data_IF_795218428672
#
_entry.id   IF_795218428672
#
_cell.length_a   1.000
_cell.length_b   1.000
_cell.length_c   1.000
_cell.angle_alpha   90.00
_cell.angle_beta   90.00
_cell.angle_gamma   90.00
#
_symmetry.space_group_name_H-M   'P 1'
#
loop_
_entity.id
_entity.type
_entity.pdbx_description
1 polymer ?
#
# COMPACT_ATOMS: atom_id res chain seq x y z
N UNK A 1 -15.91 -14.38 -3.90
CA UNK A 1 -15.62 -13.35 -5.32
C UNK A 1 -14.17 -12.31 -4.14
N UNK A 2 -12.68 -12.73 -5.10
CA UNK A 2 -11.70 -12.08 -4.45
C UNK A 2 -11.75 -10.62 -4.65
N UNK A 3 -12.01 -9.95 -3.48
CA UNK A 3 -12.08 -8.08 -3.55
C UNK A 3 -11.26 -8.15 -4.33
N UNK A 4 -11.49 -7.20 -5.84
CA UNK A 4 -10.79 -6.72 -6.76
C UNK A 4 -9.89 -5.22 -5.46
N UNK A 5 -8.80 -5.74 -5.66
CA UNK A 5 -7.39 -4.46 -5.91
C UNK A 5 -7.47 -4.24 -6.97
N UNK A 6 -8.19 -3.03 -7.59
CA UNK A 6 -8.03 -2.16 -8.82
C UNK A 6 -6.65 -2.24 -9.29
N UNK A 7 -6.23 -3.03 -10.47
CA UNK A 7 -5.17 -2.44 -11.04
C UNK A 7 -4.09 -0.62 -10.68
N UNK A 8 -5.16 0.23 -10.59
CA UNK A 8 -4.74 1.35 -9.85
C UNK A 8 -4.01 1.37 -8.39
N UNK A 9 -4.84 0.34 -7.41
CA UNK A 9 -4.20 0.28 -6.20
C UNK A 9 -2.34 0.06 -6.82
N UNK A 10 -2.13 -0.73 -7.29
CA UNK A 10 -0.77 -1.91 -7.10
C UNK A 10 -0.05 -0.81 -7.64
N UNK A 11 -0.33 0.08 -8.83
CA UNK A 11 0.84 0.94 -9.55
C UNK A 11 1.26 2.50 -8.37
N UNK A 12 0.16 2.11 -7.58
CA UNK A 12 0.52 3.59 -6.58
C UNK A 12 1.07 2.53 -5.06
N UNK A 13 1.14 1.30 -4.85
CA UNK A 13 2.62 0.80 -3.53
C UNK A 13 3.47 1.01 -3.68
N UNK A 14 4.11 1.89 -4.69
CA UNK A 14 5.68 2.32 -4.78
C UNK A 14 5.62 3.44 -4.28
N UNK A 15 5.44 3.32 -2.92
CA UNK A 15 5.44 5.07 -2.50
C UNK A 15 4.77 5.46 -0.55
N UNK A 16 4.95 4.46 0.73
CA UNK A 16 5.00 4.96 2.00
C UNK A 16 6.17 5.65 1.74
N UNK A 17 6.40 6.90 1.45
CA UNK A 17 7.20 8.47 1.60
C UNK A 17 6.95 9.15 0.68
N UNK A 18 6.88 9.94 1.05
CA UNK A 18 5.81 11.42 0.18
C UNK A 18 6.02 12.35 -0.73
N UNK A 19 6.35 12.29 -2.06
CA UNK A 19 5.41 13.33 -3.26
C UNK A 19 6.44 14.38 -3.52
N UNK A 20 5.98 14.97 -4.54
CA UNK A 20 6.77 15.71 -5.55
C UNK A 20 5.95 17.00 -7.01
N UNK A 21 6.21 18.26 -6.74
CA UNK A 21 6.66 18.59 -8.75
C UNK A 21 8.69 18.89 -8.62
N UNK A 22 8.92 20.07 -9.41
CA UNK A 22 9.85 20.31 -9.86
C UNK A 22 10.24 21.55 -11.04
N UNK A 23 8.61 21.10 -12.02
CA UNK A 23 8.91 22.32 -13.16
C UNK A 23 9.68 22.58 -14.28
N UNK A 24 9.17 22.49 -15.61
CA UNK A 24 9.73 23.04 -16.68
C UNK A 24 10.12 22.22 -18.17
N UNK A 25 9.67 21.69 -18.91
CA UNK A 25 9.77 21.73 -20.08
C UNK A 25 8.82 21.28 -21.16
N UNK A 26 8.84 21.76 -22.52
CA UNK A 26 7.40 21.76 -23.16
C UNK A 26 7.34 20.31 -23.99
N UNK A 27 5.99 20.04 -24.11
CA UNK A 27 5.86 18.56 -24.63
C UNK A 27 5.61 18.21 -25.82
N UNK A 28 5.82 16.77 -26.24
CA UNK A 28 4.74 16.54 -27.29
C UNK A 28 3.83 16.02 -27.17
N UNK A 29 2.92 16.38 -27.87
CA UNK A 29 1.25 16.55 -27.87
C UNK A 29 1.29 15.09 -28.42
N UNK A 30 0.41 13.84 -27.44
CA UNK A 30 0.20 12.82 -27.29
C UNK A 30 -1.02 11.68 -26.26
N UNK A 31 -1.54 12.69 -26.29
CA UNK A 31 -2.78 11.50 -25.57
C UNK A 31 -3.94 12.23 -25.44
N UNK A 32 -4.41 12.77 -27.13
CA UNK A 32 -5.71 13.24 -27.04
C UNK A 32 -7.20 11.95 -26.64
N UNK A 33 -7.51 12.08 -25.51
CA UNK A 33 -8.97 11.06 -25.11
C UNK A 33 -8.06 9.82 -23.85
N UNK A 34 -9.55 9.60 -23.22
CA UNK A 34 -9.33 8.83 -21.96
C UNK A 34 -8.82 7.63 -22.07
N UNK A 35 -9.04 7.14 -23.07
CA UNK A 35 -8.49 5.89 -24.01
C UNK A 35 -7.03 5.70 -24.01
N UNK A 36 -6.66 6.73 -24.69
CA UNK A 36 -5.12 6.78 -24.41
C UNK A 36 -4.55 7.14 -23.13
N UNK A 37 -4.82 7.94 -22.83
CA UNK A 37 -4.30 7.80 -21.52
C UNK A 37 -3.52 6.55 -20.64
N UNK A 38 -5.40 6.06 -20.44
CA UNK A 38 -4.90 4.64 -20.10
C UNK A 38 -4.15 4.21 -20.62
N UNK A 39 -4.11 3.56 -22.06
CA UNK A 39 -2.95 2.90 -22.59
C UNK A 39 -1.72 3.08 -22.51
N UNK A 40 -1.51 4.63 -22.78
CA UNK A 40 0.05 4.58 -22.41
C UNK A 40 0.58 4.55 -20.97
N UNK A 41 -0.48 4.58 -19.68
CA UNK A 41 0.18 4.53 -18.37
C UNK A 41 0.15 2.74 -18.51
N UNK A 42 -0.85 1.72 -18.75
CA UNK A 42 -0.77 0.58 -18.88
C UNK A 42 0.52 0.48 -19.69
N UNK A 43 0.78 0.61 -20.88
CA UNK A 43 1.70 0.11 -21.69
C UNK A 43 3.48 0.83 -21.12
N UNK A 44 3.74 2.02 -20.52
CA UNK A 44 4.59 2.13 -19.81
C UNK A 44 4.94 1.76 -18.87
N UNK A 45 3.77 1.18 -17.87
CA UNK A 45 4.08 0.35 -16.98
C UNK A 45 4.66 -1.43 -17.13
N UNK A 46 3.94 -1.47 -18.33
CA UNK A 46 4.32 -2.95 -18.67
C UNK A 46 5.48 -2.94 -19.58
N UNK A 47 6.07 -2.03 -19.66
CA UNK A 47 7.54 -1.95 -20.05
C UNK A 47 8.82 -0.91 -18.77
N UNK A 48 8.26 -1.15 -18.05
CA UNK A 48 9.12 -0.81 -16.82
C UNK A 48 9.02 0.45 -16.78
N UNK A 49 8.82 1.54 -17.24
CA UNK A 49 8.74 2.77 -17.57
C UNK A 49 8.15 3.70 -16.53
N UNK A 50 8.41 3.87 -15.25
CA UNK A 50 7.54 4.61 -14.23
C UNK A 50 7.82 5.93 -14.71
N UNK A 51 8.43 6.72 -15.60
CA UNK A 51 7.96 7.83 -15.74
C UNK A 51 6.40 8.07 -16.31
N UNK A 52 5.64 7.62 -17.11
CA UNK A 52 3.95 7.49 -17.44
C UNK A 52 3.36 7.72 -16.41
N UNK A 53 3.89 6.76 -15.06
CA UNK A 53 2.92 7.37 -13.77
C UNK A 53 3.11 8.68 -13.54
N UNK A 54 3.87 9.24 -13.29
CA UNK A 54 3.82 10.75 -13.41
C UNK A 54 3.55 11.48 -14.11
N UNK A 55 3.34 11.30 -15.68
CA UNK A 55 2.84 12.37 -16.68
C UNK A 55 1.67 12.10 -16.96
N UNK A 56 0.99 10.60 -16.43
CA UNK A 56 -0.29 10.84 -16.42
C UNK A 56 -0.98 12.16 -14.92
N UNK A 57 -0.80 12.06 -14.27
CA UNK A 57 -1.26 13.14 -13.07
C UNK A 57 -0.96 14.71 -13.94
N UNK A 58 -2.45 15.29 -13.27
CA UNK A 58 -2.53 16.91 -13.57
C UNK A 58 -1.61 17.17 -13.09
N UNK A 59 -1.36 18.80 -13.54
CA UNK A 59 -0.27 19.64 -13.23
C UNK A 59 -0.65 19.78 -11.54
N UNK A 60 -1.29 20.44 -11.04
CA UNK A 60 -1.79 20.38 -9.98
C UNK A 60 -1.69 19.50 -9.10
N UNK A 61 -1.59 18.24 -9.38
CA UNK A 61 -1.39 16.92 -9.09
C UNK A 61 -0.16 16.47 -8.90
N UNK A 62 0.56 16.74 -9.57
CA UNK A 62 2.05 16.53 -9.53
C UNK A 62 2.78 17.95 -8.86
N UNK A 63 2.25 19.04 -8.34
CA UNK A 63 2.10 20.41 -7.61
C UNK A 63 2.01 20.06 -6.53
N UNK A 64 0.77 19.52 -5.63
CA UNK A 64 0.21 19.14 -4.39
C UNK A 64 1.53 18.29 -3.59
N UNK A 65 2.61 18.16 -3.84
CA UNK A 65 2.97 16.68 -4.00
C UNK A 65 4.73 16.88 -3.26
N UNK A 66 5.21 17.94 -3.88
CA UNK A 66 6.44 18.62 -2.89
C UNK A 66 6.30 19.97 -2.84
N UNK A 67 5.39 20.90 -2.28
CA UNK A 67 4.32 20.28 -1.77
C UNK A 67 5.07 19.42 -0.48
N UNK A 68 4.10 18.60 -0.47
CA UNK A 68 4.57 17.20 0.93
C UNK A 68 6.34 16.84 1.10
N UNK A 69 7.02 16.11 -0.08
CA UNK A 69 8.57 16.13 0.25
C UNK A 69 9.19 17.32 0.71
N UNK A 70 9.41 18.54 0.12
CA UNK A 70 9.54 20.12 0.44
C UNK A 70 9.27 20.13 2.20
N UNK A 71 8.14 20.31 2.35
CA UNK A 71 6.96 20.43 3.52
C UNK A 71 8.06 19.40 4.31
N UNK A 72 8.05 18.39 4.11
CA UNK A 72 9.10 17.28 5.20
C UNK A 72 10.14 17.45 5.55
N UNK A 73 11.06 17.51 4.10
CA UNK A 73 12.55 18.05 4.40
C UNK A 73 13.07 18.93 4.83
N UNK A 74 11.96 20.31 5.17
CA UNK A 74 12.26 21.15 5.87
C UNK A 74 11.58 21.61 7.61
N UNK A 75 11.09 20.35 7.77
CA UNK A 75 10.66 19.52 9.27
C UNK A 75 11.75 18.79 9.77
N UNK A 76 13.00 18.30 8.97
CA UNK A 76 13.61 17.21 9.28
C UNK A 76 14.83 17.59 9.47
N UNK A 77 15.51 17.34 10.63
CA UNK A 77 17.22 17.61 11.20
C UNK A 77 17.93 16.87 10.21
N UNK A 78 19.23 17.55 9.85
CA UNK A 78 19.78 17.38 8.06
C UNK A 78 20.80 16.18 8.84
N UNK A 79 21.12 16.06 9.82
CA UNK A 79 21.89 14.91 10.51
C UNK A 79 21.38 13.65 10.65
N UNK A 80 20.06 13.49 11.36
CA UNK A 80 19.03 12.47 11.19
C UNK A 80 19.04 11.95 10.14
N UNK A 81 18.47 13.00 9.15
CA UNK A 81 18.04 12.03 7.64
C UNK A 81 19.32 11.65 7.24
N UNK A 82 20.68 12.40 7.03
CA UNK A 82 21.28 12.15 6.21
C UNK A 82 22.35 10.87 6.97
N UNK A 83 22.28 10.65 8.16
CA UNK A 83 22.83 9.49 8.83
C UNK A 83 22.35 8.00 8.63
N UNK A 84 20.95 8.42 8.75
CA UNK A 84 19.63 7.60 8.34
C UNK A 84 19.94 6.66 6.61
N UNK A 85 20.43 7.69 5.62
CA UNK A 85 20.36 7.40 4.58
C UNK A 85 21.90 6.80 4.21
N UNK A 86 22.82 7.36 5.21
CA UNK A 86 24.37 7.21 5.14
C UNK A 86 24.44 5.52 5.69
N UNK A 87 23.91 5.19 6.70
CA UNK A 87 23.27 3.82 7.23
C UNK A 87 22.73 2.89 5.82
N UNK A 88 21.87 2.95 5.25
CA UNK A 88 21.27 2.42 4.60
C UNK A 88 22.10 2.30 3.07
N UNK A 89 23.07 3.28 2.70
CA UNK A 89 24.20 3.05 1.95
C UNK A 89 25.09 1.96 2.13
N UNK A 90 25.35 1.88 3.28
CA UNK A 90 26.17 0.97 4.27
C UNK A 90 25.96 -0.58 3.95
N UNK A 91 25.03 -0.41 4.48
CA UNK A 91 23.91 -1.78 4.45
C UNK A 91 23.64 -2.20 3.19
N UNK A 92 23.59 -1.36 1.83
CA UNK A 92 23.00 -1.82 0.88
C UNK A 92 24.49 -2.46 0.55
N UNK A 93 25.76 -1.77 0.65
CA UNK A 93 26.74 -2.21 0.11
C UNK A 93 27.66 -3.31 0.51
N UNK A 94 26.56 -3.49 1.88
CA UNK A 94 27.60 -4.30 2.84
C UNK A 94 27.02 -6.09 2.27
N UNK A 95 25.75 -6.10 1.93
CA UNK A 95 25.06 -6.99 1.38
C UNK A 95 25.51 -7.52 -0.12
N UNK A 96 26.07 -6.43 -1.19
CA UNK A 96 26.62 -6.77 -2.43
C UNK A 96 28.37 -6.95 -2.22
N UNK A 97 29.09 -6.68 -0.79
CA UNK A 97 30.29 -7.35 -0.88
C UNK A 97 30.18 -8.24 0.03
N UNK A 98 29.58 -8.75 0.81
CA UNK A 98 29.36 -9.96 1.47
C UNK A 98 28.66 -10.76 0.91
N UNK A 99 28.16 -10.76 0.26
CA UNK A 99 27.04 -11.74 -0.64
C UNK A 99 26.97 -13.62 -0.34
N UNK A 100 28.24 -14.08 -0.57
CA UNK A 100 28.65 -14.74 -0.23
C UNK A 100 28.19 -15.41 1.28
N UNK A 101 28.62 -14.42 2.19
CA UNK A 101 28.74 -15.15 3.96
C UNK A 101 27.46 -15.15 4.14
N UNK A 102 26.41 -13.95 3.52
CA UNK A 102 25.15 -13.78 3.57
C UNK A 102 24.10 -15.17 3.29
N UNK A 103 24.59 -15.73 2.20
CA UNK A 103 23.60 -16.89 1.58
C UNK A 103 24.15 -17.99 2.22
N UNK A 104 25.66 -17.76 2.94
CA UNK A 104 25.63 -19.28 3.53
C UNK A 104 25.62 -19.02 5.49
N UNK A 105 24.44 -18.20 5.63
CA UNK A 105 24.57 -18.18 6.60
C UNK A 105 23.24 -18.93 7.72
N UNK A 106 23.27 -19.63 8.48
CA UNK A 106 23.06 -20.77 9.00
C UNK A 106 21.34 -20.37 9.47
N UNK A 107 21.17 -19.29 9.88
CA UNK A 107 19.89 -18.94 10.08
C UNK A 107 18.90 -19.11 8.75
N UNK A 108 19.77 -18.34 7.69
CA UNK A 108 18.98 -19.07 6.02
C UNK A 108 18.42 -20.30 6.04
N UNK A 109 18.99 -21.56 6.60
CA UNK A 109 18.71 -22.66 6.59
C UNK A 109 17.05 -23.27 7.50
N UNK A 110 16.30 -22.56 6.99
CA UNK A 110 15.02 -22.98 6.85
C UNK A 110 14.63 -24.28 6.17
N UNK A 111 13.46 -25.55 6.63
CA UNK A 111 13.03 -27.01 5.64
C UNK A 111 11.91 -26.17 4.52
N UNK A 112 11.69 -24.61 4.59
CA UNK A 112 10.67 -24.31 3.98
C UNK A 112 11.28 -23.21 2.46
N UNK A 113 12.75 -23.21 2.56
CA UNK A 113 13.46 -22.27 1.76
C UNK A 113 14.92 -22.51 1.55
N UNK A 114 15.44 -22.54 0.19
CA UNK A 114 17.19 -23.37 0.45
C UNK A 114 17.42 -22.26 -0.04
N UNK A 115 19.15 -22.28 0.34
CA UNK A 115 19.99 -21.54 0.26
C UNK A 115 20.27 -20.55 -1.83
N UNK A 116 19.75 -21.69 -2.50
CA UNK A 116 19.65 -21.59 -3.88
C UNK A 116 18.88 -21.06 -4.16
N UNK A 117 17.44 -21.23 -3.74
CA UNK A 117 16.28 -20.58 -3.59
C UNK A 117 16.38 -18.86 -3.12
N UNK A 118 16.95 -18.67 -1.95
CA UNK A 118 17.14 -17.29 -1.68
C UNK A 118 18.06 -16.54 -2.92
N UNK A 119 19.21 -17.23 -3.14
CA UNK A 119 20.35 -16.81 -4.11
C UNK A 119 19.30 -16.00 -5.18
N UNK A 120 18.58 -17.07 -6.02
CA UNK A 120 18.14 -16.15 -7.37
C UNK A 120 17.43 -15.16 -7.05
N UNK A 121 16.54 -14.47 -5.80
CA UNK A 121 16.12 -13.46 -5.36
C UNK A 121 17.31 -12.31 -4.91
N UNK A 122 18.12 -12.92 -4.48
CA UNK A 122 19.40 -11.55 -3.93
C UNK A 122 19.58 -10.65 -4.28
N UNK A 123 20.34 -10.50 -5.50
CA UNK A 123 20.99 -9.50 -6.09
C UNK A 123 19.83 -8.37 -6.67
N UNK A 124 18.49 -8.64 -7.39
CA UNK A 124 17.70 -7.62 -7.34
C UNK A 124 16.77 -7.39 -6.36
N UNK A 125 16.73 -7.96 -5.31
CA UNK A 125 16.32 -7.75 -3.62
C UNK A 125 17.21 -5.95 -2.91
N UNK A 126 18.53 -6.79 -3.41
CA UNK A 126 19.61 -5.99 -2.61
C UNK A 126 20.00 -4.37 -3.99
N UNK A 127 19.53 -4.69 -4.92
CA UNK A 127 19.57 -3.73 -6.34
C UNK A 127 18.74 -2.95 -5.86
N UNK A 128 16.99 -3.15 -5.31
CA UNK A 128 16.51 -2.23 -5.03
C UNK A 128 16.80 -1.36 -4.23
N UNK A 129 17.19 -1.94 -3.11
CA UNK A 129 17.66 -1.44 -1.68
C UNK A 129 18.82 -0.45 -1.61
N UNK A 130 20.03 -0.75 -2.66
CA UNK A 130 21.17 0.62 -3.77
C UNK A 130 20.27 1.38 -3.94
N UNK A 131 19.51 0.75 -5.24
CA UNK A 131 18.76 1.86 -5.88
C UNK A 131 17.85 3.62 -5.17
N UNK A 132 16.85 2.90 -4.15
CA UNK A 132 16.62 3.80 -3.35
C UNK A 132 17.76 4.67 -2.01
N UNK A 133 18.81 3.18 -1.67
CA UNK A 133 19.65 3.98 -1.09
C UNK A 133 20.90 5.60 -1.80
N UNK A 134 20.76 5.10 -2.83
CA UNK A 134 21.53 6.30 -3.63
C UNK A 134 20.78 7.15 -4.65
N UNK A 135 19.31 6.94 -4.74
CA UNK A 135 17.79 8.03 -5.30
C UNK A 135 18.41 9.35 -4.79
N UNK A 136 17.09 10.28 -5.52
CA UNK A 136 16.96 11.40 -5.55
C UNK A 136 16.48 12.25 -3.33
N UNK A 137 15.94 10.73 -3.16
CA UNK A 137 15.98 10.47 -1.51
C UNK A 137 16.98 10.96 -0.60
N UNK A 138 18.36 10.59 -1.02
CA UNK A 138 19.54 10.36 -0.40
C UNK A 138 20.18 10.86 0.54
N UNK A 139 19.38 12.06 0.22
CA UNK A 139 20.10 13.54 1.20
C UNK A 139 18.90 14.20 1.49
N UNK A 140 19.05 15.08 2.95
CA UNK A 140 18.07 16.18 2.87
C UNK A 140 18.29 17.16 1.91
N UNK A 141 19.13 17.54 1.42
CA UNK A 141 19.01 18.48 -0.17
C UNK A 141 18.65 18.40 -0.87
N UNK A 142 18.99 16.73 -1.61
CA UNK A 142 18.10 16.54 -2.63
C UNK A 142 16.59 16.69 -2.63
N UNK A 143 16.07 16.34 -1.31
CA UNK A 143 14.70 16.17 -1.20
C UNK A 143 14.20 17.65 -0.99
N UNK A 144 14.84 18.45 -0.33
CA UNK A 144 14.80 20.10 -0.41
C UNK A 144 14.14 20.59 -2.25
N UNK A 145 14.84 19.31 -2.85
CA UNK A 145 14.68 20.03 -4.42
C UNK A 145 14.35 18.44 -5.55
N UNK A 146 13.69 17.90 -4.29
CA UNK A 146 13.00 16.62 -4.80
C UNK A 146 12.39 16.72 -5.94
N UNK A 147 12.04 16.11 -7.14
CA UNK A 147 11.52 15.94 -8.27
C UNK A 147 11.18 14.22 -8.81
N UNK A 148 10.62 14.06 -9.20
CA UNK A 148 9.92 12.48 -9.62
C UNK A 148 8.98 12.55 -10.78
N UNK A 149 8.84 13.31 -11.56
CA UNK A 149 9.33 12.59 -13.02
C UNK A 149 10.74 12.31 -13.34
N UNK A 150 11.29 12.93 -12.57
CA UNK A 150 13.11 12.33 -12.38
C UNK A 150 13.12 11.25 -11.42
N UNK A 151 12.69 11.42 -10.41
CA UNK A 151 13.16 10.09 -9.69
C UNK A 151 12.31 8.70 -9.94
N UNK A 152 10.81 8.70 -10.59
CA UNK A 152 10.33 7.67 -11.23
C UNK A 152 11.22 7.45 -12.70
N UNK A 153 11.34 8.33 -13.25
CA UNK A 153 12.26 8.16 -14.64
C UNK A 153 13.60 7.40 -14.43
N UNK A 154 14.27 7.71 -13.23
CA UNK A 154 15.21 7.32 -13.08
C UNK A 154 15.28 5.85 -11.52
N UNK A 155 15.39 6.20 -10.74
CA UNK A 155 15.00 5.05 -9.40
C UNK A 155 14.12 4.08 -9.63
N UNK A 156 13.01 5.29 -9.85
CA UNK A 156 11.48 3.74 -10.24
C UNK A 156 11.74 3.06 -11.29
N UNK A 157 12.11 3.44 -12.54
CA UNK A 157 12.49 2.64 -13.76
C UNK A 157 13.26 1.62 -13.17
N UNK A 158 14.26 2.22 -12.86
CA UNK A 158 15.15 0.61 -12.02
C UNK A 158 14.73 -0.25 -11.19
N UNK A 159 14.05 0.35 -10.32
CA UNK A 159 13.32 -0.55 -9.11
C UNK A 159 12.00 -1.16 -9.57
N UNK A 160 11.33 -1.00 -10.94
CA UNK A 160 10.63 -1.62 -11.54
C UNK A 160 11.23 -2.66 -12.52
N UNK A 161 12.18 -2.66 -12.81
CA UNK A 161 13.12 -3.54 -13.64
C UNK A 161 13.03 -4.97 -12.65
N UNK A 162 14.08 -4.00 -11.31
CA UNK A 162 14.39 -5.26 -10.16
C UNK A 162 13.03 -6.02 -9.86
N UNK A 163 11.96 -5.52 -9.63
CA UNK A 163 10.89 -5.80 -9.25
C UNK A 163 10.83 -6.85 -10.45
N UNK A 164 10.35 -6.23 -11.65
CA UNK A 164 9.87 -7.50 -12.94
C UNK A 164 10.99 -8.66 -12.71
N UNK A 165 12.21 -8.67 -12.78
CA UNK A 165 13.21 -9.90 -12.62
C UNK A 165 13.07 -10.75 -11.67
N UNK A 166 12.51 -10.57 -9.88
CA UNK A 166 11.60 -11.32 -9.53
C UNK A 166 10.71 -11.73 -9.75
N UNK A 167 9.72 -10.80 -10.41
CA UNK A 167 8.43 -11.39 -10.68
C UNK A 167 8.57 -12.98 -12.01
N UNK A 168 9.53 -12.54 -13.23
CA UNK A 168 10.42 -13.66 -13.92
C UNK A 168 10.79 -14.42 -12.80
N UNK A 169 11.43 -14.46 -12.15
CA UNK A 169 11.97 -15.60 -11.12
C UNK A 169 11.05 -16.27 -10.49
N UNK A 170 10.16 -15.83 -9.83
CA UNK A 170 8.66 -16.78 -9.37
C UNK A 170 8.33 -17.44 -10.03
N UNK A 171 7.76 -19.13 -9.48
CA UNK A 171 6.82 -19.74 -10.18
C UNK A 171 5.50 -19.08 -10.88
N UNK A 172 5.91 -19.11 -12.28
CA UNK A 172 4.25 -19.07 -12.78
C UNK A 172 3.16 -20.55 -12.74
N UNK A 173 1.92 -19.54 -13.08
CA UNK A 173 0.75 -20.83 -12.94
C UNK A 173 1.19 -20.97 -14.60
N UNK A 174 0.71 -22.07 -14.78
CA UNK A 174 1.11 -22.80 -16.15
C UNK A 174 -0.05 -21.94 -17.13
N UNK A 175 0.03 -21.99 -18.11
CA UNK A 175 -0.88 -21.46 -19.30
C UNK A 175 -1.20 -19.29 -18.98
N UNK A 176 -0.77 -19.32 -17.96
CA UNK A 176 -1.42 -17.70 -17.54
C UNK A 176 -0.10 -16.69 -17.54
N UNK A 177 -0.48 -15.33 -18.23
CA UNK A 177 0.50 -14.60 -18.85
C UNK A 177 1.05 -14.12 -17.08
N UNK A 178 2.15 -13.95 -17.15
CA UNK A 178 2.91 -12.76 -15.66
C UNK A 178 2.07 -11.72 -16.03
N UNK A 179 2.22 -10.91 -15.17
CA UNK A 179 1.98 -9.34 -14.68
C UNK A 179 2.04 -8.04 -16.04
N UNK A 180 3.24 -8.10 -15.96
CA UNK A 180 3.62 -6.84 -17.47
C UNK A 180 3.11 -7.38 -18.65
N UNK A 181 3.00 -8.98 -19.08
CA UNK A 181 2.35 -9.39 -20.09
C UNK A 181 0.94 -9.35 -20.07
N UNK A 182 -0.01 -9.61 -19.45
CA UNK A 182 -1.39 -8.97 -19.05
C UNK A 182 -1.50 -7.59 -19.46
N UNK A 183 -1.41 -7.02 -18.99
CA UNK A 183 -0.76 -4.93 -19.37
C UNK A 183 -0.33 -4.95 -20.71
N UNK A 184 0.60 -5.65 -21.49
CA UNK A 184 0.55 -5.41 -22.82
C UNK A 184 -0.63 -5.64 -23.75
N UNK A 185 -1.08 -7.16 -23.00
CA UNK A 185 -2.09 -7.81 -23.83
C UNK A 185 -3.64 -6.86 -23.49
N UNK A 186 -3.54 -6.15 -22.59
CA UNK A 186 -4.78 -5.25 -22.17
C UNK A 186 -5.42 -4.32 -23.22
N UNK A 187 -6.80 -4.23 -23.17
CA UNK A 187 -7.38 -3.64 -24.14
C UNK A 187 -8.30 -2.69 -23.65
N UNK A 188 -8.02 -1.25 -23.67
CA UNK A 188 -8.68 -0.26 -23.61
C UNK A 188 -9.77 0.18 -24.91
N UNK A 189 -11.25 0.11 -24.36
CA UNK A 189 -12.29 1.06 -25.35
C UNK A 189 -12.96 1.96 -24.31
N UNK A 190 -13.49 2.54 -25.06
CA UNK A 190 -14.56 3.87 -25.16
C UNK A 190 -15.93 3.24 -24.96
N UNK A 191 -16.85 3.50 -24.01
CA UNK A 191 -18.55 3.09 -23.75
C UNK A 191 -19.12 4.42 -23.78
N UNK A 192 -18.30 5.32 -23.47
CA UNK A 192 -19.54 6.79 -23.49
C UNK A 192 -18.20 7.69 -23.24
N UNK A 193 -18.49 8.83 -23.82
CA UNK A 193 -17.65 10.15 -23.63
C UNK A 193 -18.82 11.38 -24.16
N UNK A 194 -18.54 12.71 -22.25
CA UNK A 194 -19.89 13.96 -22.58
C UNK A 194 -18.91 14.94 -21.87
N UNK A 195 -18.60 15.74 -22.71
CA UNK A 195 -18.06 17.40 -21.80
C UNK A 195 -16.45 16.49 -20.78
N UNK A 196 -16.21 16.40 -19.84
CA UNK A 196 -15.06 16.13 -19.17
C UNK A 196 -15.65 14.99 -18.41
N UNK A 197 -16.17 14.02 -18.87
CA UNK A 197 -16.66 12.46 -18.73
C UNK A 197 -16.72 11.96 -19.23
N UNK A 198 -16.32 10.82 -19.25
CA UNK A 198 -16.11 9.20 -20.05
C UNK A 198 -16.37 8.07 -19.05
N UNK A 199 -16.56 6.88 -19.65
CA UNK A 199 -16.54 5.80 -18.85
C UNK A 199 -15.84 4.49 -19.95
N UNK A 200 -14.52 4.59 -19.71
CA UNK A 200 -13.50 3.11 -20.40
C UNK A 200 -14.24 1.70 -19.51
N UNK A 201 -13.93 0.76 -20.84
CA UNK A 201 -13.95 -0.82 -20.63
C UNK A 201 -12.15 -0.95 -20.70
N UNK A 202 -12.24 -1.54 -19.71
CA UNK A 202 -10.61 -2.41 -19.53
C UNK A 202 -10.62 -3.53 -19.35
N UNK A 203 -10.02 -4.65 -20.84
CA UNK A 203 -10.26 -5.53 -21.04
C UNK A 203 -9.20 -6.89 -20.67
N UNK A 204 -8.62 -7.26 -19.21
CA UNK A 204 -7.52 -7.59 -18.82
C UNK A 204 -7.25 -9.13 -18.85
N UNK A 205 -6.07 -9.82 -19.65
CA UNK A 205 -6.06 -11.77 -20.06
C UNK A 205 -6.11 -12.08 -18.75
N UNK A 206 -7.35 -13.06 -18.28
CA UNK A 206 -7.07 -13.68 -17.07
C UNK A 206 -7.90 -13.07 -15.95
N UNK A 207 -8.26 -12.01 -15.79
CA UNK A 207 -8.41 -11.02 -14.96
C UNK A 207 -9.93 -10.29 -15.18
N UNK A 208 -10.42 -10.04 -16.43
CA UNK A 208 -11.54 -9.57 -16.93
C UNK A 208 -12.26 -8.78 -17.46
N UNK A 209 -13.19 -7.93 -17.39
CA UNK A 209 -13.98 -6.85 -17.87
C UNK A 209 -13.72 -6.14 -16.48
N UNK A 210 -12.84 -4.52 -16.63
CA UNK A 210 -13.80 -3.34 -16.03
C UNK A 210 -14.66 -2.41 -16.29
N UNK A 211 -15.05 -1.73 -15.72
CA UNK A 211 -15.29 -0.57 -16.44
C UNK A 211 -14.49 0.47 -15.64
N UNK A 212 -14.13 1.43 -15.80
CA UNK A 212 -13.76 3.00 -15.14
C UNK A 212 -14.29 4.08 -15.56
N UNK A 213 -14.67 4.73 -14.41
CA UNK A 213 -15.62 6.42 -14.74
C UNK A 213 -14.20 7.31 -14.64
N UNK A 214 -13.82 7.95 -15.84
CA UNK A 214 -12.87 9.07 -16.12
C UNK A 214 -13.36 10.25 -16.14
N UNK A 215 -12.52 10.76 -15.52
CA UNK A 215 -13.31 12.69 -15.36
C UNK A 215 -11.78 13.38 -16.17
N UNK A 216 -11.83 14.33 -16.33
CA UNK A 216 -11.02 15.19 -17.05
C UNK A 216 -10.49 16.38 -15.89
N UNK A 217 -9.42 16.34 -15.26
CA UNK A 217 -8.77 17.34 -14.56
C UNK A 217 -7.52 18.34 -15.72
N UNK A 218 -7.54 18.99 -15.61
CA UNK A 218 -7.22 20.24 -16.38
C UNK A 218 -7.00 19.70 -17.49
N UNK A 219 -5.18 19.41 -18.24
CA UNK A 219 -5.30 18.42 -19.54
C UNK A 219 -5.18 16.97 -19.68
N UNK A 220 -5.31 16.85 -18.35
CA UNK A 220 -5.44 15.04 -17.89
C UNK A 220 -6.83 14.34 -17.77
N UNK A 221 -6.80 12.97 -18.40
CA UNK A 221 -8.05 11.80 -18.10
C UNK A 221 -7.50 11.08 -16.64
N UNK A 222 -8.03 11.21 -15.71
CA UNK A 222 -7.67 10.31 -15.01
C UNK A 222 -8.95 9.91 -14.01
N UNK A 223 -8.58 8.44 -13.21
CA UNK A 223 -10.01 7.77 -12.75
C UNK A 223 -10.60 8.52 -11.76
N UNK A 224 -12.09 8.71 -12.01
CA UNK A 224 -12.67 9.64 -11.28
C UNK A 224 -12.73 9.47 -9.84
N UNK A 225 -12.10 8.08 -9.20
CA UNK A 225 -12.24 7.48 -8.32
C UNK A 225 -10.98 8.22 -7.24
N UNK A 226 -10.31 8.57 -8.47
CA UNK A 226 -8.60 9.44 -8.23
C UNK A 226 -8.95 10.35 -7.51
N UNK A 227 -9.43 11.14 -8.44
CA UNK A 227 -10.37 12.51 -8.66
C UNK A 227 -10.84 13.03 -6.84
N UNK A 228 -11.64 12.53 -7.11
CA UNK A 228 -12.72 12.56 -5.95
C UNK A 228 -11.71 12.56 -4.32
N UNK A 229 -11.03 10.92 -4.61
CA UNK A 229 -10.68 11.45 -3.22
C UNK A 229 -9.28 12.22 -3.31
N UNK A 230 -8.48 12.51 -3.96
CA UNK A 230 -7.08 13.53 -4.23
C UNK A 230 -7.01 14.45 -3.52
N UNK A 231 -8.07 15.94 -3.13
CA UNK A 231 -7.78 16.75 -2.02
C UNK A 231 -7.78 16.26 -0.55
N UNK A 232 -9.00 14.45 -0.79
CA UNK A 232 -8.93 14.23 1.17
C UNK A 232 -7.70 13.75 1.35
N UNK A 233 -6.41 12.93 0.25
CA UNK A 233 -5.46 12.24 0.51
C UNK A 233 -4.73 13.28 0.72
N UNK A 234 -4.35 14.31 0.38
CA UNK A 234 -3.48 15.73 0.45
C UNK A 234 -3.54 16.38 1.41
N UNK A 235 -4.70 16.48 1.73
CA UNK A 235 -5.33 17.55 3.26
C UNK A 235 -4.69 16.66 4.52
N UNK A 236 -5.26 15.27 4.43
CA UNK A 236 -4.64 14.35 5.36
C UNK A 236 -3.14 14.05 5.53
N UNK A 237 -2.53 13.88 4.15
CA UNK A 237 -0.80 13.77 4.28
C UNK A 237 -0.32 15.27 4.65
N UNK A 238 -1.23 15.99 4.52
CA UNK A 238 -0.52 17.54 4.88
C UNK A 238 -0.67 17.76 6.89
N UNK A 239 -1.88 17.06 7.00
CA UNK A 239 -2.52 17.11 8.18
C UNK A 239 -0.96 16.24 9.53
N UNK A 240 -0.56 15.28 8.78
CA UNK A 240 0.26 14.05 9.18
C UNK A 240 1.70 14.86 9.34
N UNK A 241 1.98 15.63 8.44
CA UNK A 241 3.18 16.30 8.23
C UNK A 241 3.26 17.70 9.32
N UNK A 242 2.10 18.10 9.50
CA UNK A 242 2.17 19.46 10.67
C UNK A 242 2.02 18.40 11.88
N UNK A 243 1.50 17.43 12.19
CA UNK A 243 1.75 16.58 13.62
C UNK A 243 3.27 16.32 13.63
N UNK A 244 3.80 16.66 12.50
CA UNK A 244 5.54 16.27 12.53
C UNK A 244 6.35 17.68 13.24
N UNK A 245 6.64 17.75 14.31
CA UNK A 245 7.21 18.60 15.15
C UNK A 245 8.84 18.63 14.58
N UNK A 246 9.14 19.91 14.19
CA UNK A 246 10.54 19.87 14.40
C UNK A 246 11.52 19.89 15.68
N UNK A 247 10.42 20.51 16.97
CA UNK A 247 10.77 20.41 18.27
C UNK A 247 10.73 19.15 18.94
N UNK A 248 9.85 18.03 18.16
CA UNK A 248 10.31 16.17 18.77
C UNK A 248 11.22 15.87 18.41
N UNK A 249 11.50 16.18 16.87
CA UNK A 249 12.74 15.46 16.43
C UNK A 249 14.02 15.85 16.88
N UNK A 250 13.86 17.67 17.20
CA UNK A 250 15.33 17.81 17.96
C UNK A 250 15.37 17.27 19.67
N UNK A 251 14.26 16.65 20.27
CA UNK A 251 14.19 16.76 21.36
C UNK A 251 14.86 14.93 21.65
N UNK A 252 14.69 14.54 20.39
CA UNK A 252 15.07 12.94 20.26
C UNK A 252 16.12 12.86 19.38
N UNK A 253 16.93 13.65 19.43
CA UNK A 253 18.23 13.64 18.30
C UNK A 253 19.14 12.84 18.95
N UNK A 254 19.61 13.11 20.04
CA UNK A 254 21.05 12.57 20.86
C UNK A 254 20.56 11.45 21.05
N UNK A 255 19.10 10.71 21.22
CA UNK A 255 18.97 9.58 21.13
C UNK A 255 18.80 8.97 19.71
N UNK A 256 18.35 9.25 18.87
CA UNK A 256 18.77 8.73 17.04
C UNK A 256 19.79 8.43 17.34
N UNK A 257 21.09 9.55 17.41
CA UNK A 257 22.14 9.59 16.98
C UNK A 257 23.33 8.54 17.73
N UNK A 258 23.43 8.30 18.90
CA UNK A 258 23.21 7.47 19.63
C UNK A 258 22.80 5.96 18.82
N UNK A 259 21.75 5.79 18.49
CA UNK A 259 21.40 4.34 18.01
C UNK A 259 22.15 4.41 16.58
N UNK A 260 22.29 5.23 15.85
CA UNK A 260 22.58 5.03 14.70
C UNK A 260 24.39 5.34 14.82
N UNK A 261 24.97 5.68 15.57
CA UNK A 261 26.33 5.15 16.46
C UNK A 261 26.06 3.48 16.55
N UNK A 262 25.47 3.08 17.61
CA UNK A 262 25.31 1.96 17.57
C UNK A 262 25.18 1.09 16.62
N UNK A 263 24.26 1.22 15.45
CA UNK A 263 24.14 0.72 13.99
C UNK A 263 25.47 0.67 13.29
N UNK A 264 26.03 1.65 13.34
CA UNK A 264 27.52 1.84 12.76
C UNK A 264 28.51 1.35 13.03
N UNK A 265 28.32 1.36 14.15
CA UNK A 265 29.50 0.40 15.27
C UNK A 265 29.57 -1.30 14.92
N UNK A 266 28.01 -1.74 14.77
CA UNK A 266 27.74 -3.31 14.09
C UNK A 266 27.52 -3.41 12.94
N UNK A 267 27.89 -2.47 11.38
CA UNK A 267 28.14 -2.65 10.44
C UNK A 267 29.21 -2.85 10.68
N UNK A 268 30.15 -1.38 10.93
CA UNK A 268 31.96 -1.26 11.39
C UNK A 268 32.84 -2.75 11.16
N UNK A 269 31.52 -3.94 12.38
CA UNK A 269 31.72 -4.84 12.46
C UNK A 269 32.13 -6.16 11.30
N UNK A 270 30.90 -6.33 11.07
CA UNK A 270 30.23 -6.71 9.83
C UNK A 270 31.14 -6.42 8.47
N UNK A 271 31.41 -5.69 8.22
CA UNK A 271 32.40 -5.06 6.74
C UNK A 271 33.83 -5.41 7.65
N UNK A 272 34.41 -5.16 8.33
CA UNK A 272 35.82 -5.83 8.98
C UNK A 272 35.79 -6.76 8.99
N UNK A 273 34.62 -8.31 9.26
CA UNK A 273 34.73 -9.33 9.36
C UNK A 273 35.38 -10.10 8.32
N UNK A 274 36.58 -10.95 8.22
CA UNK A 274 37.40 -11.40 7.07
C UNK A 274 37.36 -12.83 6.95
N UNK A 275 36.12 -13.38 7.66
CA UNK A 275 35.94 -14.54 7.27
C UNK A 275 34.73 -14.62 7.28
N UNK A 276 33.80 -15.98 6.51
CA UNK A 276 32.26 -16.02 6.77
C UNK A 276 32.04 -16.50 8.47
N UNK A 277 32.57 -17.14 8.98
CA UNK A 277 32.19 -17.77 10.64
C UNK A 277 32.18 -16.19 11.51
N UNK A 278 33.19 -15.20 11.30
CA UNK A 278 33.61 -13.96 12.04
C UNK A 278 31.92 -13.28 11.32
N UNK A 279 31.70 -13.19 10.56
CA UNK A 279 30.53 -12.33 10.10
C UNK A 279 29.35 -12.86 10.66
N UNK A 280 29.26 -14.58 10.01
CA UNK A 280 28.00 -14.98 10.76
C UNK A 280 27.83 -14.85 12.30
N UNK A 281 29.28 -15.15 13.19
CA UNK A 281 28.80 -15.23 14.75
C UNK A 281 28.57 -13.59 15.02
N UNK A 282 29.33 -13.15 14.15
CA UNK A 282 28.70 -11.50 14.57
C UNK A 282 26.82 -10.98 13.97
N UNK A 283 27.14 -11.37 13.02
CA UNK A 283 25.04 -11.48 12.60
C UNK A 283 24.32 -12.27 13.48
N UNK A 284 24.21 -13.51 13.89
CA UNK A 284 23.56 -14.09 14.57
C UNK A 284 23.36 -13.54 15.70
N UNK A 285 24.66 -12.76 16.75
CA UNK A 285 24.61 -12.20 17.96
C UNK A 285 24.02 -11.09 17.78
N UNK A 286 23.58 -10.02 16.70
CA UNK A 286 22.81 -9.13 16.51
C UNK A 286 21.14 -9.40 16.38
N UNK A 287 20.95 -10.45 15.64
CA UNK A 287 19.36 -10.64 15.22
C UNK A 287 19.01 -11.88 16.18
N UNK A 288 19.90 -12.82 17.35
CA UNK A 288 19.29 -13.56 18.06
C UNK A 288 18.51 -12.36 19.22
N UNK A 289 18.63 -11.55 20.04
CA UNK A 289 17.29 -10.37 20.67
C UNK A 289 16.33 -10.36 19.97
N UNK A 290 16.37 -9.72 18.40
CA UNK A 290 15.07 -9.62 17.80
C UNK A 290 14.72 -10.83 17.63
N UNK A 291 15.19 -12.39 17.08
CA UNK A 291 14.67 -13.38 16.85
C UNK A 291 13.85 -14.03 18.52
N UNK A 292 14.63 -13.73 19.65
CA UNK A 292 13.89 -14.31 20.43
C UNK A 292 12.73 -13.39 20.93
N UNK A 293 12.72 -12.15 20.50
CA UNK A 293 11.01 -11.01 21.01
C UNK A 293 10.25 -10.89 19.60
N UNK A 294 10.46 -11.81 18.23
CA UNK A 294 9.99 -11.47 16.65
C UNK A 294 8.73 -12.25 17.43
N UNK A 295 8.80 -13.83 18.02
CA UNK A 295 7.17 -14.36 18.38
C UNK A 295 6.63 -13.39 19.62
N UNK A 296 6.69 -12.40 20.05
CA UNK A 296 5.95 -11.40 21.10
C UNK A 296 5.81 -10.35 20.24
N UNK A 297 6.75 -10.05 19.83
CA UNK A 297 6.57 -8.57 18.75
C UNK A 297 5.38 -8.84 17.77
N UNK A 298 5.45 -9.99 16.81
CA UNK A 298 4.06 -10.47 15.83
C UNK A 298 2.63 -11.32 16.30
N UNK A 299 2.82 -11.73 17.78
CA UNK A 299 1.21 -11.37 18.31
C UNK A 299 1.08 -10.22 19.09
N UNK A 300 1.79 -9.41 19.26
CA UNK A 300 1.35 -7.92 19.62
C UNK A 300 1.03 -7.18 18.01
N UNK A 301 1.73 -7.50 17.25
CA UNK A 301 1.60 -6.81 15.80
C UNK A 301 0.09 -7.75 15.61
N UNK A 302 0.16 -8.44 15.36
CA UNK A 302 -1.27 -9.54 15.18
C UNK A 302 -2.85 -9.51 16.22
N UNK A 303 -2.55 -8.94 17.71
CA UNK A 303 -3.08 -8.44 18.31
C UNK A 303 -3.51 -6.66 17.84
N UNK A 304 -2.46 -6.14 17.57
CA UNK A 304 -2.96 -4.79 17.26
C UNK A 304 -3.63 -4.74 15.64
N UNK A 305 -3.28 -5.48 14.32
CA UNK A 305 -3.79 -5.37 13.34
C UNK A 305 -5.76 -6.33 13.84
N UNK A 306 -5.51 -7.23 14.73
CA UNK A 306 -7.28 -7.13 14.61
C UNK A 306 -7.78 -5.97 15.69
N UNK A 307 -7.18 -5.48 16.57
CA UNK A 307 -7.86 -4.12 16.87
C UNK A 307 -7.73 -2.69 16.03
N UNK A 308 -6.69 -3.16 15.08
CA UNK A 308 -7.22 -2.38 13.88
C UNK A 308 -7.72 -2.63 12.90
N UNK A 309 -9.31 -2.74 12.70
CA UNK A 309 -10.11 -3.55 11.86
C UNK A 309 -9.50 -3.64 10.29
N UNK A 310 -8.94 -4.97 10.01
CA UNK A 310 -8.97 -5.13 8.29
C UNK A 310 -8.20 -4.60 7.13
N UNK A 311 -7.95 -3.29 7.35
CA UNK A 311 -7.57 -2.72 5.97
C UNK A 311 -6.43 -1.84 5.86
N UNK A 312 -5.70 -2.11 7.06
CA UNK A 312 -4.54 -0.96 6.86
C UNK A 312 -2.85 -1.81 6.77
N UNK A 313 -2.83 -3.26 6.44
CA UNK A 313 -1.33 -3.74 6.62
C UNK A 313 -1.92 -5.18 5.57
N UNK A 314 -2.06 -5.00 4.15
CA UNK A 314 -1.67 -6.18 3.59
C UNK A 314 -0.50 -6.30 3.10
N UNK A 315 0.59 -6.32 3.69
CA UNK A 315 2.14 -6.55 3.60
C UNK A 315 3.18 -7.09 4.81
N UNK A 316 2.73 -8.33 4.64
CA UNK A 316 3.78 -9.37 5.70
C UNK A 316 4.06 -10.54 5.04
N UNK A 317 4.94 -11.57 5.78
CA UNK A 317 5.20 -12.39 5.21
C UNK A 317 4.54 -13.79 5.24
N UNK A 318 3.76 -13.98 6.62
CA UNK A 318 2.74 -14.61 6.81
C UNK A 318 1.68 -15.07 5.92
N UNK A 319 1.14 -14.05 4.90
CA UNK A 319 0.42 -14.78 4.00
C UNK A 319 0.81 -15.62 2.82
N UNK A 320 2.40 -16.61 2.82
CA UNK A 320 2.93 -17.29 1.89
C UNK A 320 2.39 -18.74 2.54
N UNK A 321 2.33 -19.01 3.86
CA UNK A 321 2.09 -20.23 4.02
C UNK A 321 0.73 -21.12 4.54
N UNK A 322 -0.08 -20.01 4.52
CA UNK A 322 -2.03 -20.90 4.22
C UNK A 322 -1.79 -21.14 3.29
N UNK A 323 -1.78 -22.22 2.72
CA UNK A 323 -2.75 -23.00 2.06
C UNK A 323 -4.52 -21.72 1.47
N UNK A 324 -4.76 -21.11 0.76
CA UNK A 324 -5.92 -21.00 1.12
C UNK A 324 -6.98 -21.60 1.37
N UNK A 325 -7.78 -21.48 2.88
CA UNK A 325 -8.51 -22.27 3.45
C UNK A 325 -9.69 -21.71 2.48
N UNK A 326 -10.73 -22.77 2.13
CA UNK A 326 -11.82 -21.98 1.01
C UNK A 326 -12.76 -21.00 1.39
N UNK A 327 -12.85 -20.07 0.37
CA UNK A 327 -13.48 -18.75 1.06
C UNK A 327 -15.17 -18.94 1.17
N UNK A 328 -15.56 -19.00 1.78
CA UNK A 328 -16.71 -19.84 2.27
C UNK A 328 -17.39 -18.51 1.26
N UNK A 329 -18.33 -19.08 0.68
CA UNK A 329 -19.23 -18.77 -0.53
C UNK A 329 -20.07 -17.48 0.07
N UNK A 330 -19.81 -16.25 -0.17
CA UNK A 330 -21.38 -15.22 0.75
C UNK A 330 -22.40 -15.09 -0.12
N UNK A 331 -23.14 -16.17 0.69
CA UNK A 331 -24.53 -16.15 -0.04
C UNK A 331 -25.40 -15.24 0.66
N UNK A 332 -25.94 -14.47 -0.72
CA UNK A 332 -26.69 -13.32 -0.70
C UNK A 332 -28.09 -13.48 0.00
N UNK A 333 -28.31 -14.62 0.40
CA UNK A 333 -29.43 -14.58 1.34
C UNK A 333 -29.35 -14.78 2.64
N UNK A 334 -28.19 -14.22 3.36
CA UNK A 334 -27.62 -14.07 4.63
C UNK A 334 -27.06 -12.34 5.07
N UNK A 335 -27.72 -11.60 3.86
CA UNK A 335 -27.03 -9.75 3.98
C UNK A 335 -28.76 -9.94 4.45
N UNK A 336 -28.72 -8.66 5.75
CA UNK A 336 -29.33 -7.88 6.43
C UNK A 336 -29.25 -6.10 6.02
N UNK A 337 -30.18 -5.81 5.54
CA UNK A 337 -29.80 -3.83 5.63
C UNK A 337 -30.52 -3.45 6.74
N UNK A 338 -29.52 -3.07 7.62
CA UNK A 338 -29.96 -2.39 9.18
C UNK A 338 -30.22 -0.59 8.45
N UNK A 339 -31.33 0.15 8.38
CA UNK A 339 -31.42 1.55 7.66
C UNK A 339 -31.96 2.19 9.13
N UNK A 340 -31.15 3.06 9.25
CA UNK A 340 -31.63 4.30 9.99
C UNK A 340 -31.63 5.38 9.19
N UNK A 341 -33.16 6.29 9.55
CA UNK A 341 -33.22 7.47 8.67
C UNK A 341 -32.86 8.68 9.87
N UNK A 342 -31.21 8.86 9.61
CA UNK A 342 -30.20 10.00 9.45
C UNK A 342 -29.31 10.03 8.99
N UNK A 343 -28.82 10.90 8.66
CA UNK A 343 -27.29 10.87 7.94
C UNK A 343 -26.28 10.97 9.60
N UNK A 344 -25.59 10.09 9.82
CA UNK A 344 -24.10 9.91 10.60
C UNK A 344 -22.91 10.17 9.91
N UNK A 345 -22.19 10.50 10.79
CA UNK A 345 -20.73 10.57 10.77
C UNK A 345 -20.05 10.01 11.08
N UNK A 346 -18.70 9.73 10.51
CA UNK A 346 -18.55 8.20 10.84
C UNK A 346 -18.06 7.77 12.21
N UNK A 347 -17.76 8.91 13.40
CA UNK A 347 -17.92 8.77 15.20
C UNK A 347 -18.87 8.14 15.74
N UNK A 348 -20.08 8.74 14.46
CA UNK A 348 -21.28 8.28 15.02
C UNK A 348 -21.98 6.95 14.78
N UNK A 349 -21.32 5.71 13.59
CA UNK A 349 -21.23 4.85 12.73
C UNK A 349 -20.52 3.92 14.34
N UNK A 350 -19.50 4.44 14.15
CA UNK A 350 -18.35 3.59 14.93
C UNK A 350 -19.07 3.04 16.24
N UNK A 351 -19.62 3.26 17.08
CA UNK A 351 -20.48 2.93 18.05
C UNK A 351 -21.75 1.88 18.25
N UNK A 352 -22.34 2.48 16.70
CA UNK A 352 -23.17 1.29 16.12
C UNK A 352 -22.76 0.41 15.41
N UNK A 353 -21.89 0.37 14.51
CA UNK A 353 -20.96 -0.77 14.10
C UNK A 353 -20.78 -1.99 15.37
N UNK A 354 -20.11 -1.69 16.64
CA UNK A 354 -19.65 -1.86 17.94
C UNK A 354 -20.68 -3.14 18.12
N UNK A 355 -21.83 -2.46 18.30
CA UNK A 355 -22.90 -2.89 18.72
C UNK A 355 -23.86 -3.91 18.02
N UNK A 356 -23.99 -3.67 16.82
CA UNK A 356 -23.94 -4.44 15.60
C UNK A 356 -23.40 -5.94 16.07
N UNK A 357 -21.85 -5.75 15.87
CA UNK A 357 -21.16 -6.94 16.57
C UNK A 357 -21.21 -7.70 17.57
N UNK A 358 -21.41 -7.30 18.34
CA UNK A 358 -21.59 -7.52 19.84
C UNK A 358 -23.19 -8.37 20.01
N UNK A 359 -24.30 -7.80 18.39
CA UNK A 359 -25.42 -8.37 18.54
C UNK A 359 -25.45 -10.01 18.11
N UNK A 360 -24.26 -10.31 17.66
CA UNK A 360 -24.26 -11.69 16.74
C UNK A 360 -23.78 -12.68 17.85
N UNK A 361 -23.73 -14.46 17.29
CA UNK A 361 -23.40 -14.56 18.39
C UNK A 361 -21.85 -15.71 18.47
N UNK A 362 -21.81 -15.13 17.01
CA UNK A 362 -20.27 -15.56 16.74
C UNK A 362 -19.94 -13.97 15.71
N UNK A 363 -19.31 -13.69 16.73
CA UNK A 363 -18.47 -11.95 16.52
C UNK A 363 -17.22 -12.50 15.39
N UNK A 364 -16.54 -13.31 15.11
CA UNK A 364 -15.20 -14.12 14.37
C UNK A 364 -15.72 -13.96 12.88
N UNK A 365 -17.09 -14.06 12.35
CA UNK A 365 -17.95 -14.35 11.16
C UNK A 365 -17.94 -13.41 10.63
N UNK A 366 -19.29 -12.57 11.48
CA UNK A 366 -20.09 -10.89 11.15
C UNK A 366 -18.88 -9.83 10.72
N UNK A 367 -19.38 -9.62 9.50
CA UNK A 367 -19.04 -8.26 8.70
C UNK A 367 -20.12 -7.23 8.67
N UNK A 368 -19.82 -5.88 9.02
CA UNK A 368 -20.96 -4.85 8.95
C UNK A 368 -20.34 -3.56 7.68
N UNK A 369 -20.82 -3.37 7.12
CA UNK A 369 -20.26 -2.14 6.24
C UNK A 369 -21.43 -1.50 6.33
N UNK A 370 -21.12 0.34 6.55
CA UNK A 370 -22.00 0.82 6.70
C UNK A 370 -21.87 1.63 5.05
N UNK A 371 -23.15 2.52 4.51
CA UNK A 371 -23.29 3.46 3.39
C UNK A 371 -24.08 4.55 3.86
N UNK A 372 -23.94 5.40 3.86
CA UNK A 372 -24.40 6.83 3.72
C UNK A 372 -25.06 7.51 2.01
N UNK A 373 -25.83 7.52 2.06
CA UNK A 373 -27.09 8.37 1.24
C UNK A 373 -28.23 9.10 1.81
N UNK A 374 -27.87 10.46 1.11
CA UNK A 374 -28.31 11.07 1.74
C UNK A 374 -28.40 11.99 2.78
N UNK A 375 -29.52 11.26 3.33
CA UNK A 375 -29.97 11.71 4.49
C UNK A 375 -30.59 10.38 5.37
N UNK A 376 -30.09 9.03 4.90
CA UNK A 376 -29.93 7.59 5.40
C UNK A 376 -28.86 6.99 5.19
N UNK A 377 -28.64 6.72 6.63
CA UNK A 377 -27.33 5.55 7.08
C UNK A 377 -27.82 4.02 6.61
N UNK A 378 -27.27 3.01 5.74
CA UNK A 378 -27.49 1.82 6.02
C UNK A 378 -26.37 0.75 6.49
N UNK A 379 -26.47 0.55 7.50
CA UNK A 379 -25.51 -0.66 7.73
C UNK A 379 -25.52 -2.33 7.17
N UNK A 380 -25.04 -2.85 6.28
CA UNK A 380 -25.32 -4.11 5.57
C UNK A 380 -24.64 -4.79 6.27
N UNK A 381 -25.37 -6.19 6.79
CA UNK A 381 -24.87 -7.25 8.04
C UNK A 381 -24.55 -8.02 7.54
N UNK A 382 -23.74 -8.90 7.77
CA UNK A 382 -23.70 -10.41 6.83
C UNK A 382 -22.73 -11.58 7.55
N UNK A 383 -22.71 -12.72 8.37
CA UNK A 383 -23.87 -13.47 7.72
C UNK A 383 -25.04 -13.17 8.86
N UNK A 384 -26.54 -13.14 8.65
CA UNK A 384 -27.26 -13.13 9.22
C UNK A 384 -28.28 -14.10 8.84
N UNK A 385 -28.53 -15.13 9.67
CA UNK A 385 -29.55 -16.55 9.46
C UNK A 385 -30.84 -15.72 9.30
N UNK A 386 -31.04 -15.16 10.32
CA UNK A 386 -33.10 -15.05 11.09
C UNK A 386 -32.83 -13.69 11.64
N UNK A 387 -33.34 -12.83 10.55
CA UNK A 387 -33.53 -11.00 10.65
C UNK A 387 -34.63 -10.99 11.84
N UNK A 388 -35.43 -11.78 12.08
CA UNK A 388 -36.26 -11.66 13.41
C UNK A 388 -35.57 -12.12 14.87
N UNK A 389 -34.98 -12.64 14.77
CA UNK A 389 -34.24 -12.94 16.07
C UNK A 389 -32.80 -12.20 16.51
N UNK A 390 -32.29 -11.54 14.78
CA UNK A 390 -30.94 -10.41 15.08
C UNK A 390 -31.73 -9.21 15.24
N UNK A 391 -32.81 -8.88 14.71
CA UNK A 391 -33.79 -7.60 15.50
C UNK A 391 -33.82 -7.55 17.00
N UNK A 392 -34.56 -8.36 17.39
CA UNK A 392 -34.74 -8.34 19.12
C UNK A 392 -32.87 -8.15 19.80
N UNK A 393 -31.92 -8.40 19.45
CA UNK A 393 -30.44 -8.42 20.11
C UNK A 393 -29.63 -7.14 19.39
N UNK A 394 -30.76 -5.67 18.46
CA UNK A 394 -30.25 -4.62 18.50
C UNK A 394 -30.68 -3.67 19.65
N UNK A 395 -29.48 -3.33 20.32
CA UNK A 395 -29.41 -2.56 21.32
C UNK A 395 -29.33 -0.65 21.57
N UNK A 396 -28.20 -0.14 20.16
CA UNK A 396 -28.53 1.10 19.74
C UNK A 396 -29.67 2.06 19.82
N UNK A 397 -30.54 1.49 19.18
CA UNK A 397 -32.14 1.72 18.83
C UNK A 397 -33.19 0.84 18.87
N UNK A 398 -34.37 1.09 19.00
CA UNK A 398 -35.16 0.82 18.50
C UNK A 398 -35.78 0.23 17.22
N UNK A 399 -35.90 -1.62 16.92
CA UNK A 399 -36.59 -1.97 15.43
C UNK A 399 -37.79 -0.81 15.76
N UNK A 400 -38.17 -0.36 14.48
CA UNK A 400 -39.73 0.05 14.53
C UNK A 400 -40.60 -0.50 13.14
N UNK A 401 -39.28 -1.39 11.74
CA UNK A 401 -39.73 -1.91 10.89
C UNK A 401 -38.63 -3.13 10.84
N UNK A 402 -39.61 -4.16 10.78
CA UNK A 402 -38.52 -5.41 10.48
C UNK A 402 -39.35 -6.09 9.24
N UNK A 403 -38.63 -6.34 8.38
CA UNK A 403 -39.07 -7.00 6.96
C UNK A 403 -38.07 -8.05 6.55
N UNK A 404 -38.50 -9.26 7.12
CA UNK A 404 -38.07 -10.67 6.95
C UNK A 404 -37.81 -11.14 5.14
N UNK A 405 -38.56 -10.84 4.07
CA UNK A 405 -39.10 -11.01 2.97
C UNK A 405 -37.74 -9.84 2.17
N UNK A 406 -37.81 -8.59 2.15
CA UNK A 406 -36.74 -7.70 1.71
C UNK A 406 -35.20 -7.53 2.61
N UNK A 407 -35.41 -8.44 3.71
CA UNK A 407 -34.37 -8.57 4.64
C UNK A 407 -34.16 -6.72 5.40
N UNK A 408 -34.65 -6.10 6.01
CA UNK A 408 -33.86 -4.88 6.33
C UNK A 408 -35.19 -4.69 7.78
N UNK A 409 -34.48 -4.17 8.68
CA UNK A 409 -34.53 -3.74 10.07
C UNK A 409 -34.35 -1.78 9.98
N UNK A 410 -35.44 -1.13 10.10
CA UNK A 410 -35.76 0.18 9.85
C UNK A 410 -35.54 0.05 11.74
N UNK A 411 -34.22 1.18 12.01
CA UNK A 411 -34.17 1.59 13.69
C UNK A 411 -34.36 3.22 13.74
N UNK A 412 -34.56 3.24 14.46
CA UNK A 412 -35.09 4.71 15.32
C UNK A 412 -33.70 4.67 16.28
N UNK A 413 -32.80 5.53 16.32
CA UNK A 413 -32.10 5.99 17.61
C UNK A 413 -32.08 6.20 19.03
N UNK A 414 -31.86 5.85 19.87
CA UNK A 414 -32.16 6.16 21.61
C UNK A 414 -31.99 7.59 21.48
#
# INVERSE_FOLDING_TARGET
MRKFIPLFTLILFLGTLPLLPGCGSSAPEKASGPVASMQNLMQGVSEQKMEVVWEFLPASYQSDVNGLAHQFADKMDPEIYNEMFGILQRVSKLLQDKKEYVLKNEMLENPQTSPEEVAKYYDPSVDILTTLANSDLSSLEKLKTFDGGKFLASSGTKIAKDIATISDLMPQEEGKPGFYEKLKQAKVTLISEKDDMAKIKIEVPGEGIQEEDMVKVEDKWIPKTLADNWKSKIDSARQNLDKLKPEDITAKKDQALAGFKAINATLAQLENAKTEKEFNDQLTQQVRPLAAVAPMMLMMMAQSAMQQGGDSFAGGPQAMNASPGEAKIIDPNSMIDIVINKKLSPGEQDPIIDEILQSANDTESLQVIPNVDGEITTFKVFPVEDVEAFSKKIKFGKPTKVDAQSRSITVELK
#
